data_IF_914064063184
#
_entry.id   IF_914064063184
#
_cell.length_a   1.000
_cell.length_b   1.000
_cell.length_c   1.000
_cell.angle_alpha   90.00
_cell.angle_beta   90.00
_cell.angle_gamma   90.00
#
_symmetry.space_group_name_H-M   'P 1'
#
loop_
_entity.id
_entity.type
_entity.pdbx_description
1 polymer ?
#
# COMPACT_ATOMS: atom_id res chain seq x y z
N UNK A 1 1.81 10.32 23.27
CA UNK A 1 0.66 8.70 22.75
C UNK A 1 0.28 8.35 24.06
N UNK A 2 -1.02 7.96 23.71
CA UNK A 2 -2.10 7.46 25.13
C UNK A 2 -2.73 6.19 24.67
N UNK A 3 -2.58 5.18 25.46
CA UNK A 3 -3.49 3.86 25.26
C UNK A 3 -4.63 4.23 25.19
N UNK A 4 -5.01 3.66 24.07
CA UNK A 4 -6.86 3.38 23.24
C UNK A 4 -7.43 2.92 24.76
N UNK A 5 -8.35 3.89 24.91
CA UNK A 5 -9.22 4.18 26.33
C UNK A 5 -10.97 3.49 25.84
N UNK A 6 -11.00 3.40 24.92
CA UNK A 6 -12.71 2.80 24.21
C UNK A 6 -12.80 3.98 23.56
N UNK A 7 -12.64 5.38 24.08
CA UNK A 7 -13.28 6.62 23.26
C UNK A 7 -13.13 6.53 21.85
N UNK A 8 -13.81 7.43 21.41
CA UNK A 8 -13.45 7.88 20.02
C UNK A 8 -12.40 8.52 19.89
N UNK A 9 -11.37 8.23 18.84
CA UNK A 9 -10.21 8.58 18.96
C UNK A 9 -10.05 10.33 18.13
N UNK A 10 -9.54 10.94 18.65
CA UNK A 10 -9.64 12.42 18.37
C UNK A 10 -8.63 12.81 17.12
N UNK A 11 -8.24 13.74 16.22
CA UNK A 11 -7.16 14.13 15.73
C UNK A 11 -6.61 15.35 15.87
N UNK A 12 -5.39 15.18 15.30
CA UNK A 12 -4.22 15.84 15.25
C UNK A 12 -3.51 17.16 14.43
N UNK A 13 -3.39 18.03 14.37
CA UNK A 13 -2.75 18.90 13.35
C UNK A 13 -0.89 17.93 13.37
N UNK A 14 -0.82 17.66 12.00
CA UNK A 14 0.16 17.36 11.56
C UNK A 14 1.16 18.60 10.79
N UNK A 15 2.35 18.87 11.70
CA UNK A 15 3.03 20.25 11.45
C UNK A 15 3.76 19.91 10.39
N UNK A 16 3.93 19.24 9.56
CA UNK A 16 4.76 19.10 8.34
C UNK A 16 3.61 18.33 7.34
N UNK A 17 2.27 18.76 7.02
CA UNK A 17 1.51 18.61 6.58
C UNK A 17 1.49 19.05 5.19
N UNK A 18 1.90 18.07 3.92
CA UNK A 18 2.49 18.93 2.77
C UNK A 18 1.35 20.02 2.01
N UNK A 19 -0.21 19.86 2.61
CA UNK A 19 -0.81 20.47 2.28
C UNK A 19 -0.75 22.16 3.00
N UNK A 20 0.37 21.88 3.46
CA UNK A 20 1.16 23.82 3.31
C UNK A 20 1.59 24.58 2.81
N UNK A 21 1.77 23.73 1.49
CA UNK A 21 2.54 23.88 0.26
C UNK A 21 1.84 23.76 -0.91
N UNK A 22 0.77 23.17 -0.78
CA UNK A 22 0.00 22.78 -2.46
C UNK A 22 -1.29 22.17 -1.63
N UNK A 23 -2.32 21.92 -2.46
CA UNK A 23 -3.89 21.53 -2.57
C UNK A 23 -3.69 19.81 -3.13
N UNK A 24 -4.05 19.35 -1.99
CA UNK A 24 -3.73 17.78 -2.11
C UNK A 24 -5.71 17.22 -2.58
N UNK A 25 -5.74 16.02 -3.99
CA UNK A 25 -6.63 15.59 -3.43
C UNK A 25 -6.32 13.60 -2.92
N UNK A 26 -7.00 13.50 -2.05
CA UNK A 26 -6.80 12.06 -1.41
C UNK A 26 -8.01 11.14 -2.05
N UNK A 27 -7.41 10.50 -3.14
CA UNK A 27 -8.16 9.32 -3.91
C UNK A 27 -8.49 7.57 -3.31
N UNK A 28 -9.56 7.79 -2.87
CA UNK A 28 -10.04 5.72 -2.38
C UNK A 28 -10.21 5.75 -3.78
N UNK A 29 -9.17 4.40 -3.89
CA UNK A 29 -9.51 3.89 -5.37
C UNK A 29 -8.33 2.47 -5.40
N UNK A 30 -8.92 1.52 -6.18
CA UNK A 30 -9.87 1.21 -6.61
C UNK A 30 -11.98 1.19 -5.97
N UNK A 31 -12.59 1.22 -6.48
CA UNK A 31 -14.07 0.76 -6.02
C UNK A 31 -13.92 -0.20 -5.03
N UNK A 32 -14.56 0.17 -3.71
CA UNK A 32 -13.97 -0.96 -2.63
C UNK A 32 -13.21 -0.26 -1.57
N UNK A 33 -12.27 0.75 -1.95
CA UNK A 33 -11.23 1.02 -1.02
C UNK A 33 -12.14 2.06 -0.25
N UNK A 34 -11.65 2.64 1.28
CA UNK A 34 -12.29 3.30 1.87
C UNK A 34 -13.45 3.43 1.94
N UNK A 35 -14.02 4.69 1.05
CA UNK A 35 -15.62 4.73 1.04
C UNK A 35 -15.90 5.05 -0.56
N UNK A 36 -15.43 4.53 -1.22
CA UNK A 36 -15.37 4.30 -2.95
C UNK A 36 -16.55 2.89 -3.26
N UNK A 37 -17.50 3.12 -3.79
CA UNK A 37 -17.99 1.99 -3.69
C UNK A 37 -18.49 1.91 -5.35
N UNK A 38 -18.64 0.18 -5.86
CA UNK A 38 -19.88 0.04 -6.64
C UNK A 38 -20.99 -0.15 -6.09
N UNK A 39 -21.83 -0.14 -7.78
CA UNK A 39 -23.29 -0.45 -7.08
C UNK A 39 -23.66 -1.95 -7.83
N UNK A 40 -22.80 -2.26 -8.54
CA UNK A 40 -22.64 -3.83 -8.86
C UNK A 40 -21.60 -4.85 -8.67
N UNK A 41 -21.50 -5.87 -8.59
CA UNK A 41 -20.50 -6.43 -7.95
C UNK A 41 -19.28 -7.05 -9.03
N UNK A 42 -20.15 -6.47 -10.69
CA UNK A 42 -19.13 -6.60 -11.85
C UNK A 42 -17.98 -5.18 -12.03
N UNK A 43 -19.14 -4.10 -11.35
CA UNK A 43 -18.06 -2.63 -11.21
C UNK A 43 -17.01 -2.96 -10.16
N UNK A 44 -17.12 -3.41 -8.86
CA UNK A 44 -16.18 -3.78 -7.95
C UNK A 44 -14.94 -4.84 -8.27
N UNK A 45 -14.86 -5.25 -9.45
CA UNK A 45 -13.48 -6.25 -10.02
C UNK A 45 -12.67 -5.11 -11.12
N UNK A 46 -11.39 -5.04 -10.37
CA UNK A 46 -10.67 -4.13 -10.96
C UNK A 46 -9.36 -5.09 -11.69
N UNK A 47 -8.55 -4.43 -12.27
CA UNK A 47 -7.06 -4.58 -12.61
C UNK A 47 -6.79 -3.51 -12.80
N UNK A 48 -5.02 -3.43 -12.78
CA UNK A 48 -4.40 -2.14 -13.24
C UNK A 48 -4.70 -1.41 -13.96
N UNK A 49 -5.04 -1.75 -15.16
CA UNK A 49 -5.39 -1.05 -16.51
C UNK A 49 -6.85 -0.01 -15.89
N UNK A 50 -7.82 -0.64 -15.32
CA UNK A 50 -8.98 -0.38 -14.90
C UNK A 50 -9.00 0.60 -13.83
N UNK A 51 -7.99 0.52 -12.95
CA UNK A 51 -8.20 1.32 -11.61
C UNK A 51 -7.62 3.10 -12.56
N UNK A 52 -5.77 2.70 -13.51
CA UNK A 52 -5.43 3.64 -14.04
C UNK A 52 -6.35 4.80 -15.13
N UNK A 53 -7.45 4.00 -15.68
CA UNK A 53 -8.30 4.54 -16.59
C UNK A 53 -9.40 5.70 -15.74
N UNK A 54 -10.00 5.15 -14.22
CA UNK A 54 -10.92 5.20 -13.56
C UNK A 54 -10.21 6.55 -12.63
N UNK A 55 -8.85 6.19 -12.51
CA UNK A 55 -7.90 7.49 -11.85
C UNK A 55 -7.88 8.76 -12.67
N UNK A 56 -7.83 8.38 -14.23
CA UNK A 56 -7.78 9.53 -14.80
C UNK A 56 -9.22 10.49 -15.42
N UNK A 57 -10.48 9.16 -15.31
CA UNK A 57 -11.88 10.05 -15.31
C UNK A 57 -12.02 10.76 -14.21
N UNK A 58 -11.41 9.97 -13.10
CA UNK A 58 -11.82 10.94 -11.98
C UNK A 58 -11.31 12.53 -11.71
N UNK A 59 -9.94 12.15 -12.00
CA UNK A 59 -8.99 13.70 -12.40
C UNK A 59 -9.86 14.48 -13.27
N UNK A 60 -9.85 14.52 -14.50
CA UNK A 60 -10.71 14.82 -15.40
C UNK A 60 -12.35 15.89 -15.03
N UNK A 61 -13.22 14.89 -14.51
CA UNK A 61 -14.64 14.92 -14.18
C UNK A 61 -14.20 16.01 -12.72
N UNK A 62 -13.18 15.58 -11.57
CA UNK A 62 -13.19 17.01 -10.95
C UNK A 62 -12.78 18.12 -11.29
N UNK A 63 -11.92 18.14 -12.30
CA UNK A 63 -11.25 19.38 -12.78
C UNK A 63 -12.90 20.23 -13.62
N UNK A 64 -13.35 19.37 -13.98
CA UNK A 64 -15.02 19.87 -15.05
C UNK A 64 -15.57 19.94 -13.81
N UNK A 65 -16.06 19.67 -12.64
CA UNK A 65 -17.01 20.66 -11.63
C UNK A 65 -16.00 21.60 -10.41
N UNK A 66 -14.85 21.70 -10.78
CA UNK A 66 -13.57 22.55 -9.98
C UNK A 66 -12.50 23.37 -11.29
N UNK A 67 -13.48 24.24 -12.29
CA UNK A 67 -13.22 24.68 -12.97
C UNK A 67 -11.53 25.70 -12.45
N UNK A 68 -11.32 26.25 -11.34
CA UNK A 68 -10.64 27.18 -10.76
C UNK A 68 -9.23 26.55 -10.30
N UNK A 69 -9.40 24.97 -10.62
CA UNK A 69 -8.19 24.12 -10.81
C UNK A 69 -7.56 23.71 -11.81
N UNK A 70 -8.36 24.66 -12.73
CA UNK A 70 -7.85 23.93 -14.31
C UNK A 70 -6.39 24.41 -14.93
N UNK A 71 -6.11 25.74 -14.42
CA UNK A 71 -4.58 26.18 -14.40
C UNK A 71 -3.79 25.84 -13.63
N UNK A 72 -3.78 25.00 -12.69
CA UNK A 72 -2.69 24.89 -11.00
C UNK A 72 -2.37 23.86 -11.85
N UNK A 73 -0.82 23.61 -11.73
CA UNK A 73 0.40 22.27 -12.02
C UNK A 73 0.06 21.11 -11.05
N UNK A 74 -0.27 20.61 -12.07
CA UNK A 74 -0.91 19.20 -11.55
C UNK A 74 0.32 18.01 -12.00
N UNK A 75 0.32 18.07 -10.25
CA UNK A 75 1.24 16.60 -10.17
C UNK A 75 0.61 14.98 -9.51
N UNK A 76 0.46 13.60 -10.08
CA UNK A 76 0.04 12.82 -9.46
C UNK A 76 1.17 11.93 -8.49
N UNK A 77 0.66 11.59 -7.55
CA UNK A 77 1.88 11.08 -6.52
C UNK A 77 1.52 9.76 -5.71
N UNK A 78 2.42 8.89 -5.52
CA UNK A 78 1.27 7.52 -4.71
C UNK A 78 2.97 6.78 -4.27
N UNK A 79 2.19 5.76 -3.45
CA UNK A 79 3.60 4.91 -2.80
C UNK A 79 3.03 3.39 -2.85
N UNK A 80 4.20 2.32 -2.89
CA UNK A 80 3.87 1.16 -2.92
C UNK A 80 3.58 0.28 -4.11
N UNK A 81 2.48 -0.13 -4.46
CA UNK A 81 1.81 -0.40 -5.13
C UNK A 81 1.75 0.58 -6.40
N UNK A 82 1.24 1.88 -6.01
CA UNK A 82 1.38 2.56 -7.08
C UNK A 82 2.38 3.15 -7.39
N UNK A 83 3.18 2.30 -7.45
CA UNK A 83 4.49 2.45 -8.41
C UNK A 83 4.53 1.69 -10.01
N UNK A 84 3.38 0.57 -9.89
CA UNK A 84 2.72 0.22 -10.87
C UNK A 84 1.77 1.48 -11.51
N UNK A 85 0.61 1.62 -10.89
CA UNK A 85 -0.44 2.38 -11.01
C UNK A 85 -0.48 3.83 -11.86
N UNK A 86 0.49 4.87 -10.75
CA UNK A 86 1.04 6.24 -10.84
C UNK A 86 1.05 6.13 -12.41
N UNK A 87 2.12 5.46 -12.77
CA UNK A 87 2.86 5.87 -14.17
C UNK A 87 1.85 5.48 -15.09
N UNK A 88 0.55 4.86 -15.14
CA UNK A 88 0.05 4.30 -15.88
C UNK A 88 -1.11 5.12 -15.84
N UNK A 89 -1.42 6.21 -15.20
CA UNK A 89 -2.58 6.86 -14.71
C UNK A 89 -1.72 8.46 -15.88
N UNK A 90 -0.36 8.41 -15.27
CA UNK A 90 0.14 9.65 -15.66
C UNK A 90 0.18 9.30 -17.53
N UNK A 91 0.59 8.24 -18.21
CA UNK A 91 0.84 8.13 -19.47
C UNK A 91 -0.71 8.25 -20.11
N UNK A 92 -2.08 7.80 -19.40
CA UNK A 92 -3.16 7.83 -19.87
C UNK A 92 -3.71 9.49 -19.87
N UNK A 93 -2.90 10.28 -19.16
CA UNK A 93 -3.43 11.46 -19.00
C UNK A 93 -2.26 11.99 -20.52
N UNK A 94 -1.22 12.18 -20.36
CA UNK A 94 -0.62 12.54 -21.80
C UNK A 94 -0.88 12.12 -23.43
N UNK A 95 -1.48 10.56 -22.89
CA UNK A 95 -1.99 10.41 -24.49
C UNK A 95 -3.37 11.32 -24.48
N UNK A 96 -4.27 11.50 -23.72
CA UNK A 96 -5.46 12.39 -23.59
C UNK A 96 -5.33 13.91 -23.87
N UNK A 97 -3.97 14.36 -22.92
CA UNK A 97 -3.48 16.09 -23.76
C UNK A 97 -3.60 15.69 -24.97
N UNK A 98 -2.37 14.70 -25.60
CA UNK A 98 -2.25 14.50 -27.05
C UNK A 98 -3.15 14.51 -28.33
N UNK A 99 -4.26 13.74 -27.41
CA UNK A 99 -5.77 13.58 -28.17
C UNK A 99 -6.26 14.82 -27.86
N UNK A 100 -6.23 15.68 -27.41
CA UNK A 100 -7.35 17.30 -27.06
C UNK A 100 -8.52 16.49 -26.12
N UNK A 101 -8.04 16.34 -25.35
CA UNK A 101 -9.31 15.52 -24.40
C UNK A 101 -9.27 16.62 -23.57
N UNK A 102 -10.87 17.31 -23.23
CA UNK A 102 -10.90 18.50 -22.24
C UNK A 102 -11.49 17.66 -21.09
N UNK A 103 -11.40 18.76 -19.58
CA UNK A 103 -9.88 20.04 -19.79
C UNK A 103 -8.85 19.58 -19.90
N UNK A 104 -7.92 20.57 -20.51
CA UNK A 104 -6.71 19.97 -20.70
C UNK A 104 -5.79 20.04 -19.69
N UNK A 105 -5.05 19.15 -19.25
CA UNK A 105 -4.48 18.97 -17.84
C UNK A 105 -3.31 20.02 -17.62
N UNK A 106 -2.53 20.65 -16.65
CA UNK A 106 -1.86 21.23 -16.77
C UNK A 106 -0.79 20.27 -15.78
N UNK A 107 -0.47 19.08 -16.56
CA UNK A 107 0.30 17.60 -16.23
C UNK A 107 2.12 18.32 -16.41
N UNK A 108 2.25 18.19 -14.63
CA UNK A 108 3.85 18.89 -14.73
C UNK A 108 5.13 17.49 -14.19
N UNK A 109 4.10 16.28 -14.12
CA UNK A 109 5.06 15.23 -13.41
C UNK A 109 4.42 13.99 -12.58
N UNK A 110 5.25 13.70 -11.95
CA UNK A 110 4.49 12.46 -10.96
C UNK A 110 6.20 11.86 -10.12
N UNK A 111 5.93 11.40 -8.81
CA UNK A 111 6.28 11.50 -7.69
C UNK A 111 6.05 9.98 -7.26
N UNK A 112 6.82 9.09 -6.82
CA UNK A 112 6.53 7.69 -6.30
C UNK A 112 7.28 7.20 -5.01
N UNK A 113 7.00 6.91 -3.36
CA UNK A 113 7.48 6.55 -2.57
C UNK A 113 7.63 5.05 -2.74
N UNK A 114 8.68 4.20 -2.59
CA UNK A 114 8.75 2.90 -2.13
C UNK A 114 8.16 2.31 -3.58
N UNK A 115 8.29 2.54 -4.60
CA UNK A 115 7.89 1.83 -5.10
C UNK A 115 7.82 0.50 -5.70
N UNK A 116 6.68 -0.05 -5.64
CA UNK A 116 6.90 -1.74 -6.72
C UNK A 116 7.08 -1.30 -7.56
N UNK A 117 7.75 -1.65 -8.43
CA UNK A 117 8.17 -1.16 -9.73
C UNK A 117 8.55 -2.79 -10.53
N UNK A 118 9.43 -3.10 -10.67
CA UNK A 118 9.75 -4.81 -11.50
C UNK A 118 9.96 -5.87 -10.03
N UNK A 119 9.36 -6.84 -10.28
CA UNK A 119 9.85 -8.15 -8.93
C UNK A 119 10.92 -8.54 -9.19
N UNK A 120 11.60 -8.79 -10.28
CA UNK A 120 12.80 -9.02 -11.22
C UNK A 120 13.74 -8.28 -9.89
N UNK A 121 13.82 -7.34 -10.40
CA UNK A 121 14.40 -6.50 -9.54
C UNK A 121 14.37 -5.80 -8.00
N UNK A 122 13.23 -5.91 -7.81
CA UNK A 122 12.76 -4.98 -6.18
C UNK A 122 13.42 -6.56 -5.69
N UNK A 123 12.54 -7.88 -5.22
CA UNK A 123 13.01 -9.07 -4.82
C UNK A 123 14.65 -9.61 -4.99
N UNK A 124 15.07 -9.62 -5.97
CA UNK A 124 16.23 -9.74 -5.77
C UNK A 124 17.14 -8.45 -4.85
N UNK A 125 17.05 -7.43 -4.74
CA UNK A 125 17.42 -6.48 -4.13
C UNK A 125 17.73 -6.92 -2.79
N UNK A 126 16.71 -7.58 -2.80
CA UNK A 126 16.36 -7.66 -0.86
C UNK A 126 17.33 -8.13 -0.28
N UNK A 127 17.82 -9.41 -0.62
CA UNK A 127 19.05 -9.87 -0.02
C UNK A 127 20.03 -9.73 0.08
N UNK A 128 21.10 -8.65 -1.42
CA UNK A 128 22.00 -7.22 -0.94
C UNK A 128 21.77 -6.52 0.14
N UNK A 129 20.27 -6.21 -0.52
CA UNK A 129 20.03 -5.10 1.01
C UNK A 129 20.25 -5.64 2.76
N UNK A 130 19.42 -6.57 2.99
CA UNK A 130 19.51 -7.12 4.20
C UNK A 130 21.53 -7.44 4.44
N UNK A 131 22.19 -7.80 3.45
CA UNK A 131 23.71 -8.25 3.98
C UNK A 131 24.17 -6.70 4.30
N UNK A 132 23.86 -5.52 3.68
CA UNK A 132 24.76 -4.72 3.33
C UNK A 132 24.42 -3.84 5.02
N UNK A 133 23.03 -4.24 5.25
CA UNK A 133 22.20 -3.76 6.33
C UNK A 133 22.58 -4.54 7.63
N UNK A 134 24.01 -5.36 7.55
CA UNK A 134 23.93 -5.99 8.44
C UNK A 134 23.33 -7.13 9.41
N UNK A 135 21.91 -7.41 8.61
CA UNK A 135 20.84 -8.30 9.08
C UNK A 135 21.37 -9.93 8.83
N UNK A 136 22.36 -10.64 7.65
CA UNK A 136 22.83 -11.33 7.26
C UNK A 136 24.47 -11.69 7.28
N UNK A 137 24.65 -12.67 8.07
CA UNK A 137 26.05 -12.67 7.56
C UNK A 137 26.76 -12.64 6.65
N UNK A 138 28.10 -11.91 6.73
CA UNK A 138 28.99 -12.26 5.18
C UNK A 138 29.11 -13.65 4.49
N UNK A 139 29.71 -14.63 5.42
CA UNK A 139 29.53 -16.13 4.68
C UNK A 139 28.05 -16.47 3.83
N UNK A 140 26.86 -16.03 4.49
CA UNK A 140 25.68 -17.39 4.33
C UNK A 140 25.57 -15.73 2.61
N UNK A 141 25.43 -15.16 2.89
CA UNK A 141 25.35 -13.55 1.01
C UNK A 141 26.48 -14.59 0.43
N UNK A 142 27.85 -14.17 1.13
CA UNK A 142 28.61 -14.65 -0.05
C UNK A 142 28.27 -15.91 -1.12
N UNK A 143 27.67 -17.42 0.10
CA UNK A 143 27.13 -18.38 -0.16
C UNK A 143 26.00 -18.38 -1.49
N UNK A 144 25.02 -17.61 -0.95
CA UNK A 144 23.38 -17.57 -1.59
C UNK A 144 23.81 -16.61 -3.06
N UNK A 145 24.77 -15.86 -2.49
CA UNK A 145 25.56 -15.00 -4.34
C UNK A 145 25.86 -16.02 -5.44
N UNK A 146 27.06 -16.81 -4.74
CA UNK A 146 27.36 -18.01 -5.70
C UNK A 146 26.22 -19.21 -5.94
N UNK A 147 25.68 -19.72 -5.12
CA UNK A 147 24.87 -20.79 -5.66
C UNK A 147 23.39 -20.29 -6.28
N UNK A 148 22.89 -19.05 -5.78
CA UNK A 148 21.65 -18.39 -6.13
C UNK A 148 22.01 -17.63 -7.90
N UNK A 149 23.25 -17.73 -8.04
CA UNK A 149 23.61 -16.66 -9.15
C UNK A 149 22.81 -15.18 -9.55
N UNK A 150 22.56 -14.59 -8.32
CA UNK A 150 22.12 -13.39 -8.49
C UNK A 150 20.27 -13.33 -8.60
N UNK A 151 19.98 -14.19 -8.59
CA UNK A 151 18.07 -15.16 -8.49
C UNK A 151 17.65 -15.84 -7.67
N UNK A 152 17.33 -14.42 -6.86
CA UNK A 152 17.01 -14.81 -5.07
C UNK A 152 15.12 -15.17 -4.96
N UNK A 153 14.33 -14.51 -6.32
CA UNK A 153 13.02 -14.96 -6.27
C UNK A 153 12.83 -15.86 -6.78
N UNK A 154 13.26 -16.29 -8.24
CA UNK A 154 12.78 -17.59 -9.10
C UNK A 154 13.55 -18.38 -8.84
N UNK A 155 13.29 -19.69 -7.65
CA UNK A 155 14.07 -20.65 -7.26
C UNK A 155 14.26 -21.59 -8.36
N UNK A 156 15.25 -21.90 -9.31
CA UNK A 156 15.41 -23.44 -9.76
C UNK A 156 15.32 -24.69 -8.68
N UNK A 157 13.69 -25.01 -8.75
CA UNK A 157 13.90 -26.71 -7.59
C UNK A 157 14.97 -27.80 -7.86
N UNK A 158 15.94 -27.57 -8.55
CA UNK A 158 17.11 -28.13 -8.39
C UNK A 158 17.90 -27.65 -8.20
N UNK A 159 18.44 -26.48 -8.24
CA UNK A 159 18.98 -25.75 -7.02
C UNK A 159 19.20 -26.08 -5.97
N UNK A 160 19.67 -26.90 -4.88
CA UNK A 160 18.93 -27.60 -3.64
C UNK A 160 19.87 -26.55 -2.57
N UNK A 161 21.01 -26.38 -3.29
CA UNK A 161 21.90 -25.20 -2.67
C UNK A 161 21.39 -23.61 -2.75
N UNK A 162 20.84 -22.97 -3.32
CA UNK A 162 20.22 -22.11 -3.76
C UNK A 162 19.19 -22.05 -2.46
N UNK A 163 18.41 -22.96 -2.61
CA UNK A 163 16.93 -23.30 -1.74
C UNK A 163 17.30 -23.23 -0.25
N UNK A 164 18.64 -24.05 0.06
CA UNK A 164 18.99 -24.12 1.34
C UNK A 164 19.56 -23.16 2.00
N UNK A 165 20.30 -22.43 0.82
CA UNK A 165 20.75 -20.84 1.69
C UNK A 165 19.86 -19.82 1.60
N UNK A 166 18.47 -19.92 0.34
CA UNK A 166 17.32 -18.78 0.86
C UNK A 166 16.46 -18.65 2.02
N UNK A 167 16.20 -20.48 1.78
CA UNK A 167 16.06 -20.74 3.28
C UNK A 167 16.92 -20.33 5.09
N UNK A 168 18.02 -20.35 4.84
CA UNK A 168 18.89 -20.05 5.76
C UNK A 168 18.11 -18.20 5.79
N UNK A 169 18.58 -17.34 4.45
CA UNK A 169 18.20 -15.79 5.28
C UNK A 169 16.62 -15.89 5.49
N UNK A 170 15.75 -16.61 4.88
CA UNK A 170 14.42 -16.34 4.97
C UNK A 170 14.19 -16.69 7.29
N UNK A 171 14.89 -17.41 8.13
CA UNK A 171 15.34 -17.48 9.13
C UNK A 171 15.85 -16.25 9.46
N UNK A 172 16.90 -15.73 9.11
CA UNK A 172 17.69 -14.75 9.96
C UNK A 172 16.64 -13.64 9.90
N UNK A 173 15.82 -13.22 8.48
CA UNK A 173 14.94 -11.98 7.94
C UNK A 173 14.04 -12.27 8.98
N UNK A 174 13.12 -13.62 9.74
CA UNK A 174 11.98 -13.67 9.51
C UNK A 174 11.03 -12.61 11.08
N UNK A 175 11.57 -12.31 11.58
CA UNK A 175 11.64 -11.24 12.68
C UNK A 175 11.84 -10.43 12.46
N UNK A 176 12.14 -9.59 11.19
CA UNK A 176 12.37 -7.87 10.78
C UNK A 176 10.85 -7.29 10.05
N UNK A 177 11.09 -6.26 10.79
CA UNK A 177 9.56 -5.55 10.09
C UNK A 177 10.37 -5.09 9.07
N UNK A 178 9.55 -5.60 7.71
CA UNK A 178 9.96 -5.56 6.09
C UNK A 178 9.84 -4.07 6.09
N UNK A 179 8.77 -3.50 6.37
CA UNK A 179 8.67 -1.90 6.41
C UNK A 179 9.70 -1.08 6.54
N UNK A 180 9.87 -1.39 8.18
CA UNK A 180 11.06 -0.27 8.88
C UNK A 180 11.92 -1.41 9.70
N UNK A 181 13.30 -1.55 9.20
CA UNK A 181 14.03 -3.05 10.13
C UNK A 181 14.68 -1.93 11.00
N UNK A 182 14.37 -0.89 11.47
CA UNK A 182 14.52 -0.38 12.76
C UNK A 182 13.81 -0.26 14.04
N UNK A 183 12.52 -1.03 13.44
CA UNK A 183 11.35 -0.40 13.95
C UNK A 183 10.60 -2.28 14.60
N UNK A 184 10.33 -2.64 15.98
CA UNK A 184 10.15 -3.52 15.88
C UNK A 184 9.04 -4.34 15.37
N UNK A 185 9.03 -5.92 14.72
CA UNK A 185 8.17 -6.28 14.18
C UNK A 185 6.75 -6.68 15.15
N UNK A 186 5.91 -5.56 14.63
CA UNK A 186 4.15 -5.72 15.52
C UNK A 186 3.49 -6.64 14.86
N UNK A 187 2.99 -7.54 15.24
CA UNK A 187 1.62 -8.30 14.88
C UNK A 187 0.61 -7.43 14.18
N UNK A 188 0.59 -7.86 13.13
CA UNK A 188 -0.38 -6.62 12.20
C UNK A 188 -2.03 -6.58 12.50
N UNK A 189 -2.57 -7.46 12.54
CA UNK A 189 -3.46 -8.09 12.61
C UNK A 189 -4.91 -7.37 13.80
N UNK A 190 -4.90 -6.10 13.46
CA UNK A 190 -6.45 -6.11 13.62
C UNK A 190 -7.32 -6.12 12.85
N UNK A 191 -8.09 -7.32 12.87
CA UNK A 191 -9.23 -7.74 11.80
C UNK A 191 -10.22 -6.89 12.89
N UNK A 192 -11.32 -6.30 11.87
CA UNK A 192 -13.03 -6.52 12.14
C UNK A 192 -13.17 -7.35 12.29
N UNK A 193 -14.49 -7.88 13.14
CA UNK A 193 -14.71 -9.50 13.25
C UNK A 193 -15.31 -10.34 11.83
N UNK A 194 -15.37 -8.78 11.10
CA UNK A 194 -16.65 -9.74 9.95
C UNK A 194 -16.45 -10.20 8.53
N UNK A 195 -15.09 -9.92 8.37
CA UNK A 195 -14.26 -10.40 7.05
C UNK A 195 -13.42 -11.54 7.08
N UNK A 196 -14.50 -12.90 7.14
CA UNK A 196 -14.04 -13.92 7.04
C UNK A 196 -14.02 -14.32 5.60
N UNK A 197 -13.48 -14.27 4.53
CA UNK A 197 -13.05 -15.68 4.07
C UNK A 197 -12.00 -15.88 3.06
N UNK A 198 -11.91 -14.69 2.02
CA UNK A 198 -10.97 -14.59 1.08
C UNK A 198 -9.42 -14.67 1.09
N UNK A 199 -9.03 -14.66 2.51
CA UNK A 199 -7.79 -14.28 2.39
C UNK A 199 -6.61 -14.95 3.05
N UNK A 200 -7.49 -16.77 3.27
CA UNK A 200 -7.08 -17.77 4.30
C UNK A 200 -5.31 -18.05 3.60
N UNK A 201 -5.09 -18.05 2.50
CA UNK A 201 -3.76 -18.56 1.55
C UNK A 201 -2.48 -18.05 2.10
N UNK A 202 -2.66 -16.14 1.65
CA UNK A 202 -1.17 -15.50 1.93
C UNK A 202 -1.48 -15.37 3.51
N UNK A 203 -2.70 -15.57 4.45
CA UNK A 203 -2.13 -15.85 5.90
C UNK A 203 -1.66 -16.72 6.34
N UNK A 204 -1.92 -18.37 5.56
CA UNK A 204 -1.15 -19.05 6.48
C UNK A 204 0.55 -18.64 5.77
N UNK A 205 0.51 -18.62 5.17
CA UNK A 205 2.36 -18.01 4.49
C UNK A 205 3.28 -16.79 5.46
N UNK A 206 2.18 -16.17 5.91
CA UNK A 206 3.07 -14.68 6.93
C UNK A 206 3.38 -15.80 8.23
N UNK A 207 2.19 -16.21 8.65
CA UNK A 207 2.03 -16.72 10.58
C UNK A 207 2.42 -17.93 10.85
N UNK A 208 2.33 -18.85 9.63
CA UNK A 208 2.52 -20.39 10.71
C UNK A 208 0.83 -20.67 11.04
N UNK A 209 1.13 -21.69 12.05
CA UNK A 209 -0.06 -22.30 12.96
C UNK A 209 -0.75 -21.54 14.06
N UNK A 210 0.08 -19.82 14.25
CA UNK A 210 -0.43 -19.46 15.38
C UNK A 210 -1.59 -18.76 15.08
N UNK A 211 -2.80 -19.06 14.57
CA UNK A 211 -4.01 -18.58 14.36
C UNK A 211 -4.93 -17.95 15.64
N UNK A 212 -4.58 -19.07 16.46
CA UNK A 212 -5.75 -18.94 18.03
C UNK A 212 -5.28 -18.27 19.14
N UNK A 213 -4.47 -16.67 18.84
CA UNK A 213 -4.28 -16.14 20.20
C UNK A 213 -3.33 -14.93 19.41
N UNK A 214 -4.64 -14.02 18.57
CA UNK A 214 -3.86 -12.54 18.17
C UNK A 214 -4.94 -12.05 19.21
N UNK A 215 -4.14 -10.63 19.84
CA UNK A 215 -4.29 -9.43 20.48
C UNK A 215 -5.67 -8.95 20.22
N UNK A 216 -6.58 -8.58 21.07
CA UNK A 216 -8.00 -7.90 20.53
C UNK A 216 -7.05 -6.21 19.52
N UNK A 217 -6.39 -6.41 19.91
CA UNK A 217 -5.70 -4.66 19.64
C UNK A 217 -4.03 -5.04 19.25
N UNK A 218 -3.35 -4.08 17.86
CA UNK A 218 -2.29 -3.86 18.20
C UNK A 218 -1.53 -3.38 19.70
N UNK A 219 0.04 -3.99 19.54
CA UNK A 219 0.42 -3.41 21.07
C UNK A 219 0.65 -2.04 20.58
N UNK A 220 0.39 -1.80 22.23
CA UNK A 220 0.75 0.30 21.95
C UNK A 220 2.35 0.24 21.58
N UNK A 221 2.74 1.32 21.52
CA UNK A 221 3.82 1.79 20.67
C UNK A 221 4.49 1.18 19.14
N UNK A 222 3.67 0.22 18.58
CA UNK A 222 3.65 -0.08 17.34
C UNK A 222 3.15 1.63 16.10
N UNK A 223 4.50 1.21 15.10
CA UNK A 223 3.47 2.24 14.30
C UNK A 223 2.41 2.19 13.45
N UNK A 224 1.77 0.30 13.61
CA UNK A 224 0.48 0.34 13.18
C UNK A 224 -0.40 0.34 13.96
N UNK A 225 -0.43 1.06 15.10
CA UNK A 225 -1.65 2.00 16.07
C UNK A 225 -2.14 2.62 15.82
N UNK A 226 -1.49 3.61 14.84
CA UNK A 226 -2.16 4.72 14.22
C UNK A 226 -3.58 4.68 13.46
N UNK A 227 -2.60 3.18 12.74
CA UNK A 227 -3.85 2.87 11.31
C UNK A 227 -5.01 2.42 12.02
N UNK A 228 -4.88 1.46 13.63
CA UNK A 228 -6.17 0.85 14.87
C UNK A 228 -6.98 1.94 14.93
N UNK A 229 -6.85 3.21 15.22
CA UNK A 229 -7.34 4.61 15.90
C UNK A 229 -7.76 4.83 14.48
N UNK A 230 -7.38 5.00 13.26
CA UNK A 230 -8.05 5.71 12.20
C UNK A 230 -9.39 5.26 11.87
N UNK A 231 -8.89 3.74 11.98
CA UNK A 231 -10.15 2.32 11.34
C UNK A 231 -11.18 2.61 12.21
N UNK A 232 -11.44 2.63 13.97
CA UNK A 232 -12.20 2.89 14.72
C UNK A 232 -13.26 4.59 14.45
N UNK A 233 -11.74 5.60 14.59
CA UNK A 233 -12.52 6.98 13.80
C UNK A 233 -13.00 6.07 12.44
N UNK A 234 -12.55 6.67 11.35
CA UNK A 234 -13.33 6.35 9.93
C UNK A 234 -14.58 5.05 10.44
N UNK A 235 -14.96 4.54 11.65
CA UNK A 235 -15.99 3.93 11.29
C UNK A 235 -17.15 3.89 12.19
N UNK A 236 -16.91 5.45 13.14
CA UNK A 236 -18.19 5.71 14.05
C UNK A 236 -18.81 6.28 13.60
N UNK A 237 -20.18 5.88 13.38
CA UNK A 237 -21.61 6.19 13.05
C UNK A 237 -21.69 7.98 12.71
N UNK A 238 -21.30 8.37 13.67
CA UNK A 238 -21.54 10.38 13.52
C UNK A 238 -19.85 10.86 12.74
N UNK A 239 -18.86 10.08 12.64
CA UNK A 239 -18.07 10.80 11.88
C UNK A 239 -18.58 10.59 10.32
N UNK A 240 -18.50 9.33 10.20
CA UNK A 240 -19.36 8.97 8.86
C UNK A 240 -20.37 10.18 7.95
N UNK A 241 -21.53 9.85 9.10
CA UNK A 241 -22.50 10.93 8.76
C UNK A 241 -21.71 12.72 8.81
N UNK A 242 -21.05 13.04 9.76
CA UNK A 242 -20.30 14.70 9.58
C UNK A 242 -19.50 14.14 8.21
N UNK A 243 -19.20 13.24 7.37
CA UNK A 243 -18.27 12.96 6.23
C UNK A 243 -19.28 12.82 5.22
N UNK A 244 -20.42 13.07 5.27
CA UNK A 244 -22.21 12.71 4.36
C UNK A 244 -21.75 11.26 3.30
N UNK A 245 -20.54 9.91 3.87
CA UNK A 245 -20.52 9.06 3.62
C UNK A 245 -21.67 8.30 3.33
N UNK A 246 -21.89 7.98 2.11
CA UNK A 246 -22.84 6.98 1.68
C UNK A 246 -23.79 5.48 2.18
N UNK A 247 -24.77 5.74 2.52
CA UNK A 247 -24.96 4.31 2.74
C UNK A 247 -25.23 3.39 1.79
N UNK A 248 -24.59 2.37 1.44
CA UNK A 248 -24.58 1.63 0.42
C UNK A 248 -24.64 0.00 0.49
N UNK A 249 -25.54 -0.79 -0.20
CA UNK A 249 -25.33 -2.25 0.11
C UNK A 249 -24.58 -2.79 -1.21
N UNK A 250 -23.30 -3.09 -0.39
CA UNK A 250 -22.64 -3.49 -0.68
C UNK A 250 -22.84 -5.67 -1.44
N UNK A 251 -22.93 -5.84 -3.19
CA UNK A 251 -23.41 -7.17 -2.77
C UNK A 251 -22.29 -8.08 -3.29
#
# INVERSE_FOLDING_TARGET
MVEYNGSLPSLTVNPYSWTKVSSIIFLDSPAGTGFSYSRTSRGSRTADTKFACQGYDFVRKWLLSHPNFIANPLYIAGDSYSGKIVPIIVQKMSDGIEAGDSPLLNLKGYSIGNPGTDPKFDDNSRVPFAHRMAIIPDELYKKAKRSCKGEYRVIDSRNIQCANDLRAIAKCTKRINRPHILEPKCYTDFRPLNKMDENRRYLMEIYGESYMSLPKYPRFGCRNYNKFLCHIWANDIRVQKALHIRKVRIY
#
